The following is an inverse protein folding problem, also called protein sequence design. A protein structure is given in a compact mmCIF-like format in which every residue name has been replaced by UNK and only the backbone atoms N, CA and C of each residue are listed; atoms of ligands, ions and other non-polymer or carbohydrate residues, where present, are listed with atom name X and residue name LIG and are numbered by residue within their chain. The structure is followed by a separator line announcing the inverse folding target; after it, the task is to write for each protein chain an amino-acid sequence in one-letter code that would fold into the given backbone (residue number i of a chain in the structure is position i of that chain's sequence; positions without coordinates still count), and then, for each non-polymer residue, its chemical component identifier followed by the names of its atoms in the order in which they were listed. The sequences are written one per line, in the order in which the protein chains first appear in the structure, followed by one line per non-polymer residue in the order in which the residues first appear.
data_IF_719061245224
#
_entry.id   IF_719061245224
#
_cell.length_a   1.000
_cell.length_b   1.000
_cell.length_c   1.000
_cell.angle_alpha   90.00
_cell.angle_beta   90.00
_cell.angle_gamma   90.00
#
_symmetry.space_group_name_H-M   'P 1'
#
loop_
_entity.id
_entity.type
_entity.pdbx_description
1 polymer ?
#
# COMPACT_ATOMS: atom_id res chain seq x y z
N UNK A 1 -30.42 1.33 -21.76
CA UNK A 1 -30.52 0.78 -20.43
C UNK A 1 -28.81 0.14 -19.75
N UNK A 2 -28.02 1.24 -19.51
CA UNK A 2 -26.82 0.84 -19.20
C UNK A 2 -26.88 0.22 -17.81
N UNK A 3 -26.64 -1.19 -17.66
CA UNK A 3 -26.17 -2.18 -16.47
C UNK A 3 -24.97 -1.55 -16.09
N UNK A 4 -24.85 -1.09 -15.15
CA UNK A 4 -23.81 -0.51 -14.27
C UNK A 4 -22.59 -1.60 -14.26
N UNK A 5 -21.43 -1.12 -14.36
CA UNK A 5 -20.34 -1.88 -14.23
C UNK A 5 -20.17 -2.83 -12.84
N UNK A 6 -20.31 -4.03 -12.34
CA UNK A 6 -20.01 -4.77 -11.40
C UNK A 6 -19.12 -4.14 -10.51
N UNK A 7 -18.96 -2.98 -9.54
CA UNK A 7 -17.79 -3.08 -8.98
C UNK A 7 -17.55 -4.35 -7.88
N UNK A 8 -16.34 -4.90 -8.61
CA UNK A 8 -16.00 -5.84 -8.30
C UNK A 8 -14.94 -6.11 -6.95
N UNK A 9 -15.93 -6.37 -5.75
CA UNK A 9 -15.76 -6.47 -4.50
C UNK A 9 -13.67 -6.70 -4.09
N UNK A 10 -13.40 -5.94 -3.65
CA UNK A 10 -11.87 -5.61 -3.77
C UNK A 10 -11.61 -6.78 -2.49
N UNK A 11 -11.12 -8.04 -3.10
CA UNK A 11 -10.84 -8.70 -2.14
C UNK A 11 -9.31 -8.46 -0.86
N UNK A 12 -8.92 -8.99 0.01
CA UNK A 12 -8.16 -8.81 0.87
C UNK A 12 -6.59 -8.64 0.63
N UNK A 13 -5.77 -7.22 0.38
CA UNK A 13 -4.51 -7.35 -0.19
C UNK A 13 -4.04 -7.29 0.46
N UNK A 14 -2.92 -8.38 0.61
CA UNK A 14 -1.57 -8.71 1.22
C UNK A 14 -0.19 -8.77 0.68
N UNK A 15 0.67 -8.09 1.24
CA UNK A 15 1.84 -8.53 0.78
C UNK A 15 3.45 -8.14 1.89
N UNK A 16 4.32 -9.03 1.69
CA UNK A 16 5.63 -8.50 2.32
C UNK A 16 5.87 -7.25 1.97
N UNK A 17 6.31 -6.69 2.58
CA UNK A 17 7.44 -5.57 2.50
C UNK A 17 8.39 -4.73 3.65
N UNK A 18 9.77 -4.40 3.26
CA UNK A 18 10.37 -3.78 4.50
C UNK A 18 10.70 -2.51 4.22
N UNK A 19 10.90 -2.09 5.40
CA UNK A 19 11.56 -0.61 5.34
C UNK A 19 12.88 -0.54 4.95
N UNK A 20 13.15 0.37 4.15
CA UNK A 20 14.88 0.37 3.71
C UNK A 20 15.11 0.67 4.85
N UNK A 21 16.68 0.29 4.73
CA UNK A 21 17.65 1.18 6.10
C UNK A 21 18.36 2.74 5.52
N UNK A 22 17.48 3.36 4.56
CA UNK A 22 17.51 4.98 4.85
C UNK A 22 16.37 6.04 5.44
N UNK A 23 17.15 7.03 5.85
CA UNK A 23 17.16 7.87 6.54
C UNK A 23 15.78 8.70 5.82
N UNK A 24 15.64 8.36 4.70
CA UNK A 24 14.44 9.19 3.59
C UNK A 24 13.40 8.26 3.47
N UNK A 25 13.35 6.73 4.06
CA UNK A 25 12.10 5.56 3.98
C UNK A 25 11.17 6.35 4.52
N UNK A 26 11.34 7.13 5.62
CA UNK A 26 10.06 8.08 6.41
C UNK A 26 10.30 9.34 6.13
N UNK A 27 9.30 10.39 5.28
CA UNK A 27 9.47 11.66 5.50
C UNK A 27 7.99 12.06 5.90
N UNK A 28 8.34 13.27 6.82
CA UNK A 28 7.12 14.17 7.78
C UNK A 28 7.03 15.43 6.70
N UNK A 29 6.14 15.62 6.43
CA UNK A 29 5.58 17.29 5.85
C UNK A 29 5.28 18.04 7.59
N UNK A 30 5.88 19.03 7.45
CA UNK A 30 5.83 19.82 8.42
C UNK A 30 4.79 20.81 8.73
N UNK A 31 3.44 20.39 8.06
CA UNK A 31 2.16 21.86 8.13
C UNK A 31 0.86 20.75 8.36
N UNK A 32 1.57 19.33 8.78
CA UNK A 32 -0.11 18.59 9.12
C UNK A 32 -0.56 17.15 7.97
N UNK A 33 0.67 17.78 7.20
CA UNK A 33 -0.03 16.97 5.81
C UNK A 33 0.31 15.26 6.19
N UNK A 34 0.46 14.73 7.07
CA UNK A 34 0.94 13.97 7.34
C UNK A 34 2.77 13.69 6.70
N UNK A 35 2.91 12.22 6.76
CA UNK A 35 4.04 12.03 6.21
C UNK A 35 3.87 10.60 4.62
N UNK A 36 5.15 10.73 4.32
CA UNK A 36 5.60 9.52 3.11
C UNK A 36 6.34 8.58 4.19
N UNK A 37 6.31 7.32 3.62
CA UNK A 37 6.79 5.79 3.65
C UNK A 37 6.78 5.15 2.58
N UNK A 38 8.39 4.90 2.38
CA UNK A 38 8.96 3.79 1.37
C UNK A 38 8.73 2.17 2.04
N UNK A 39 8.56 1.86 1.00
CA UNK A 39 8.67 0.16 1.47
C UNK A 39 9.13 -0.59 0.19
N UNK A 40 10.06 -1.42 0.47
CA UNK A 40 10.78 -2.17 -0.61
C UNK A 40 9.90 -3.66 -0.92
N UNK A 41 9.25 -4.14 -1.65
CA UNK A 41 8.70 -5.04 -1.92
C UNK A 41 9.33 -6.21 -2.68
N UNK A 42 9.39 -7.36 -2.40
CA UNK A 42 10.09 -8.34 -3.19
C UNK A 42 8.80 -8.49 -4.08
N UNK A 43 9.85 -9.48 -5.61
CA UNK A 43 9.25 -9.84 -6.78
C UNK A 43 8.22 -10.33 -6.79
N UNK A 44 8.34 -11.46 -5.83
CA UNK A 44 7.02 -12.20 -5.79
C UNK A 44 5.45 -11.51 -5.04
N UNK A 45 5.72 -10.30 -4.65
CA UNK A 45 4.42 -10.06 -4.58
C UNK A 45 4.10 -8.38 -4.74
N UNK A 46 4.76 -8.35 -6.32
CA UNK A 46 4.81 -7.48 -7.04
C UNK A 46 3.19 -7.48 -7.83
N UNK A 47 2.64 -8.43 -7.31
CA UNK A 47 1.11 -8.24 -8.09
C UNK A 47 0.30 -8.20 -6.98
N UNK A 48 0.28 -8.14 -6.02
CA UNK A 48 -0.41 -7.62 -4.93
C UNK A 48 -0.57 -6.05 -3.97
N UNK A 49 0.96 -5.41 -4.76
CA UNK A 49 0.80 -4.40 -4.12
C UNK A 49 0.59 -3.44 -5.96
N UNK A 50 0.31 -3.62 -7.01
CA UNK A 50 -0.11 -3.52 -8.03
C UNK A 50 -1.49 -3.32 -8.06
N UNK A 51 -2.40 -4.09 -7.34
CA UNK A 51 -3.89 -4.38 -6.95
C UNK A 51 -4.20 -2.95 -6.02
N UNK A 52 -3.40 -2.38 -5.44
CA UNK A 52 -3.64 -0.88 -4.56
C UNK A 52 -4.15 0.07 -5.70
N UNK A 53 -3.58 -0.02 -6.97
CA UNK A 53 -4.04 0.75 -7.77
C UNK A 53 -5.44 1.16 -7.80
N UNK A 54 -6.41 0.16 -7.66
CA UNK A 54 -7.69 -0.35 -7.57
C UNK A 54 -8.10 0.48 -6.24
N UNK A 55 -7.49 1.07 -5.79
CA UNK A 55 -7.83 2.07 -4.82
C UNK A 55 -7.49 3.28 -4.46
N UNK A 56 -6.94 4.27 -5.43
CA UNK A 56 -6.27 5.03 -5.83
C UNK A 56 -7.23 6.27 -5.54
N UNK A 57 -6.22 7.31 -4.45
CA UNK A 57 -7.34 8.35 -3.83
C UNK A 57 -8.59 7.60 -2.81
N UNK A 58 -8.29 6.92 -2.27
CA UNK A 58 -9.21 5.94 -0.98
C UNK A 58 -7.95 5.46 0.01
N UNK A 59 -8.52 5.97 1.31
CA UNK A 59 -7.98 6.15 2.55
C UNK A 59 -7.98 4.35 3.06
N UNK A 60 -6.85 3.76 3.26
CA UNK A 60 -7.11 2.75 3.52
C UNK A 60 -5.72 2.11 4.93
N UNK A 61 -6.46 1.37 6.25
CA UNK A 61 -5.64 1.52 6.98
C UNK A 61 -4.23 0.08 6.87
N UNK A 62 -3.35 0.25 6.98
CA UNK A 62 -1.87 -0.61 6.89
C UNK A 62 -1.99 -1.53 8.60
N UNK A 63 -1.72 -2.19 8.43
CA UNK A 63 -1.55 -3.19 9.33
C UNK A 63 -0.17 -3.87 9.45
N UNK A 64 0.66 -3.69 10.53
CA UNK A 64 2.14 -4.50 10.20
C UNK A 64 2.41 -5.58 10.93
N UNK A 65 2.59 -6.56 10.83
CA UNK A 65 3.13 -8.17 11.27
C UNK A 65 4.37 -7.88 11.42
N UNK A 66 5.34 -8.30 12.25
CA UNK A 66 7.08 -9.02 12.23
C UNK A 66 6.73 -10.03 11.99
N UNK A 67 7.94 -9.87 10.40
CA UNK A 67 8.33 -10.95 9.73
C UNK A 67 9.50 -11.42 10.21
N UNK A 68 9.78 -12.59 9.49
CA UNK A 68 11.17 -13.52 9.59
C UNK A 68 11.80 -12.94 9.22
N UNK A 69 13.59 -12.94 9.45
CA UNK A 69 14.29 -12.33 8.58
C UNK A 69 14.66 -13.48 7.16
#
# INVERSE_FOLDING_TARGET
MKKRKREKEIGKIEFNAYLPPIQTAISFHGQGDGGRVILEVPPQDLKAVLELQKLAGKVFKVKIEPGDE
#
